data_IF_108650804846
#
_entry.id   IF_108650804846
#
_cell.length_a   1.000
_cell.length_b   1.000
_cell.length_c   1.000
_cell.angle_alpha   90.00
_cell.angle_beta   90.00
_cell.angle_gamma   90.00
#
_symmetry.space_group_name_H-M   'P 1'
#
loop_
_entity.id
_entity.type
_entity.pdbx_description
1 polymer ?
#
# COMPACT_ATOMS: atom_id res chain seq x y z
N UNK A 1 14.12 -0.71 5.10
CA UNK A 1 12.61 -1.08 4.38
C UNK A 1 11.07 -1.30 5.46
N UNK A 2 10.49 0.16 5.27
CA UNK A 2 9.48 0.21 6.16
C UNK A 2 7.94 -0.97 5.80
N UNK A 3 7.63 -1.26 6.74
CA UNK A 3 5.97 -2.49 6.26
C UNK A 3 5.23 -1.61 7.03
N UNK A 4 3.91 -1.31 6.00
CA UNK A 4 2.97 -1.22 6.05
C UNK A 4 1.88 -1.80 6.21
N UNK A 5 1.37 -2.59 7.73
CA UNK A 5 0.43 -3.75 7.77
C UNK A 5 -0.72 -3.30 7.52
N UNK A 6 -1.52 -4.11 6.43
CA UNK A 6 -2.93 -3.48 5.94
C UNK A 6 -4.05 -4.51 6.78
N UNK A 7 -4.93 -3.51 7.31
CA UNK A 7 -6.14 -4.55 8.06
C UNK A 7 -7.65 -4.65 6.96
N UNK A 8 -6.97 -5.81 5.99
CA UNK A 8 -7.40 -5.98 4.83
C UNK A 8 -7.51 -7.77 4.67
N UNK A 9 -8.35 -8.10 4.14
CA UNK A 9 -8.49 -9.44 3.69
C UNK A 9 -9.06 -9.70 2.81
N UNK A 10 -8.76 -10.53 1.71
CA UNK A 10 -9.72 -10.60 -0.01
C UNK A 10 -9.58 -9.09 0.08
N UNK A 11 -9.21 -8.37 -0.22
CA UNK A 11 -8.88 -7.09 -1.04
C UNK A 11 -10.22 -6.16 -0.34
N UNK A 12 -10.38 -6.26 0.92
CA UNK A 12 -11.19 -5.69 2.15
C UNK A 12 -11.04 -5.55 3.08
N UNK A 13 -10.93 -4.46 4.07
CA UNK A 13 -11.07 -3.99 5.48
C UNK A 13 -12.02 -4.83 6.08
N UNK A 14 -11.14 -5.47 7.11
CA UNK A 14 -11.69 -6.49 8.09
C UNK A 14 -12.45 -5.49 8.96
N UNK A 15 -14.34 -6.77 9.12
CA UNK A 15 -15.00 -5.77 9.77
C UNK A 15 -14.84 -5.85 11.09
N UNK A 16 -13.50 -6.54 11.87
CA UNK A 16 -12.97 -6.22 13.11
C UNK A 16 -11.40 -5.41 13.20
N UNK A 17 -11.48 -4.51 12.58
CA UNK A 17 -10.42 -3.69 12.08
C UNK A 17 -9.83 -2.65 13.28
N UNK A 18 -10.79 -2.17 14.37
CA UNK A 18 -10.72 -2.03 15.23
C UNK A 18 -9.78 -2.90 16.69
N UNK A 19 -10.61 -4.18 16.69
CA UNK A 19 -9.90 -4.85 17.48
C UNK A 19 -8.33 -5.99 17.12
N UNK A 20 -8.05 -5.97 15.57
CA UNK A 20 -7.10 -6.09 14.86
C UNK A 20 -6.14 -5.02 14.96
N UNK A 21 -6.27 -4.13 14.81
CA UNK A 21 -5.30 -2.60 15.44
C UNK A 21 -4.65 -2.98 16.60
N UNK A 22 -5.57 -3.05 17.77
CA UNK A 22 -4.93 -3.24 19.37
C UNK A 22 -4.14 -3.65 19.37
N UNK A 23 -4.47 -5.18 18.56
CA UNK A 23 -3.98 -6.44 18.72
C UNK A 23 -2.32 -5.92 18.19
N UNK A 24 -2.16 -5.13 16.70
CA UNK A 24 -1.04 -5.25 16.06
C UNK A 24 -0.31 -4.19 16.38
N UNK A 25 -0.78 -3.27 17.46
CA UNK A 25 -0.14 -1.64 17.75
C UNK A 25 1.11 -2.70 18.87
N UNK A 26 0.50 -3.71 19.40
CA UNK A 26 1.28 -4.20 20.93
C UNK A 26 2.05 -4.59 20.20
N UNK A 27 2.84 -4.69 18.57
CA UNK A 27 3.71 -5.42 18.16
C UNK A 27 5.21 -4.26 17.98
N UNK A 28 4.30 -3.52 17.86
CA UNK A 28 5.21 -1.91 17.65
C UNK A 28 5.81 -1.68 16.36
N UNK A 29 4.25 -2.08 15.53
CA UNK A 29 3.90 -1.86 13.89
C UNK A 29 2.91 -0.03 14.30
N UNK A 30 3.75 0.27 13.50
CA UNK A 30 3.42 2.08 13.52
C UNK A 30 2.98 3.08 12.34
N UNK A 31 3.11 1.87 11.19
CA UNK A 31 2.28 1.90 9.84
C UNK A 31 1.17 1.32 9.31
N UNK A 32 0.06 1.93 9.57
CA UNK A 32 -1.05 0.70 9.06
C UNK A 32 -2.05 1.44 8.09
N UNK A 33 -2.69 0.58 7.26
CA UNK A 33 -3.14 0.99 5.93
C UNK A 33 -4.80 -0.16 5.76
N UNK A 34 -5.72 0.28 5.33
CA UNK A 34 -6.72 -0.19 5.10
C UNK A 34 -6.94 0.37 3.75
N UNK A 35 -8.61 -0.49 3.25
CA UNK A 35 -9.26 0.28 1.79
C UNK A 35 -10.34 0.64 1.70
N UNK A 36 -10.96 1.93 0.78
CA UNK A 36 -11.87 1.99 0.67
C UNK A 36 -13.61 1.54 0.85
N UNK A 37 -12.68 -0.07 0.94
CA UNK A 37 -14.00 -1.04 0.68
C UNK A 37 -13.91 -1.98 1.45
N UNK A 38 -15.20 -2.46 2.04
CA UNK A 38 -15.17 -3.18 3.29
C UNK A 38 -15.75 -2.20 4.79
N UNK A 39 -16.07 -1.27 4.73
CA UNK A 39 -16.32 -0.30 6.34
C UNK A 39 -16.95 0.78 5.22
N UNK A 40 -17.72 1.51 6.12
CA UNK A 40 -18.45 2.23 6.39
C UNK A 40 -17.77 4.09 6.24
N UNK A 41 -18.10 4.76 5.72
CA UNK A 41 -17.49 5.86 6.01
C UNK A 41 -16.87 6.43 7.53
N UNK A 42 -17.85 6.26 8.24
CA UNK A 42 -18.08 6.50 9.79
C UNK A 42 -16.72 5.20 10.57
N UNK A 43 -16.98 4.15 10.00
CA UNK A 43 -15.95 3.17 10.44
C UNK A 43 -14.45 4.00 10.03
N UNK A 44 -14.00 3.66 8.91
CA UNK A 44 -12.99 4.07 7.97
C UNK A 44 -12.74 5.85 9.15
N UNK A 45 -13.57 6.52 9.57
CA UNK A 45 -13.12 7.67 10.05
C UNK A 45 -12.86 7.26 11.52
N UNK A 46 -13.67 6.26 12.38
CA UNK A 46 -13.10 6.23 13.62
C UNK A 46 -11.91 5.35 13.64
N UNK A 47 -11.36 4.56 13.12
CA UNK A 47 -10.24 4.05 12.37
C UNK A 47 -9.33 5.17 12.33
N UNK A 48 -9.28 5.83 11.14
CA UNK A 48 -8.04 7.19 11.09
C UNK A 48 -7.81 7.32 12.28
N UNK A 49 -8.82 7.98 13.53
CA UNK A 49 -8.59 8.67 14.38
C UNK A 49 -8.01 7.43 15.52
N UNK A 50 -8.35 6.42 15.92
CA UNK A 50 -7.79 5.32 16.74
C UNK A 50 -6.00 5.67 16.07
N UNK A 51 -5.85 5.02 15.34
CA UNK A 51 -4.56 5.42 14.33
C UNK A 51 -3.55 6.47 14.96
N UNK A 52 -4.57 7.30 14.30
CA UNK A 52 -3.66 8.56 14.69
C UNK A 52 -3.95 8.52 16.30
N UNK A 53 -4.51 8.60 17.71
CA UNK A 53 -4.58 8.45 18.81
C UNK A 53 -3.28 7.63 19.46
N UNK A 54 -2.90 6.54 18.92
CA UNK A 54 -1.64 5.72 19.11
C UNK A 54 -0.55 6.01 18.59
N UNK A 55 -0.55 7.23 17.89
CA UNK A 55 0.88 7.82 17.19
C UNK A 55 1.24 7.12 16.54
N UNK A 56 0.53 6.25 15.39
CA UNK A 56 0.71 5.23 14.00
C UNK A 56 0.34 6.36 12.90
N UNK A 57 0.88 6.04 11.92
CA UNK A 57 0.66 6.63 10.36
C UNK A 57 -0.53 6.16 9.47
N UNK A 58 -1.24 6.69 9.10
CA UNK A 58 -2.47 5.96 8.63
C UNK A 58 -2.42 5.90 7.31
N UNK A 59 -2.57 4.80 6.43
CA UNK A 59 -2.76 4.53 4.95
C UNK A 59 -4.17 4.08 4.56
N UNK A 60 -4.54 5.09 3.48
CA UNK A 60 -5.50 4.51 2.70
C UNK A 60 -5.43 3.77 0.89
N UNK A 61 -5.89 2.77 0.69
CA UNK A 61 -5.19 2.49 -0.82
C UNK A 61 -6.88 2.35 -1.12
N UNK A 62 -6.95 3.32 -2.35
CA UNK A 62 -8.22 3.34 -3.21
C UNK A 62 -7.78 2.34 -4.17
N UNK A 63 -9.01 1.41 -4.38
CA UNK A 63 -8.66 0.33 -4.81
C UNK A 63 -10.38 -0.05 -6.00
N UNK A 64 -10.86 1.36 -5.87
CA UNK A 64 -12.06 1.55 -7.19
C UNK A 64 -11.10 1.94 -8.60
N UNK A 65 -12.21 1.60 -9.16
CA UNK A 65 -11.71 1.59 -10.94
C UNK A 65 -12.67 2.42 -11.43
N UNK A 66 -13.99 2.49 -11.21
CA UNK A 66 -14.65 3.32 -12.02
C UNK A 66 -14.32 5.49 -11.20
N UNK A 67 -14.59 5.98 -12.47
CA UNK A 67 -14.08 7.65 -12.05
C UNK A 67 -15.11 8.54 -10.89
N UNK A 68 -16.20 7.43 -10.23
CA UNK A 68 -17.40 8.37 -9.61
C UNK A 68 -16.91 7.39 -8.35
N UNK A 69 -16.32 6.42 -8.53
CA UNK A 69 -16.06 5.41 -6.95
C UNK A 69 -14.66 6.08 -6.43
N UNK A 70 -13.65 6.21 -7.65
CA UNK A 70 -12.54 6.80 -7.19
C UNK A 70 -12.66 8.24 -6.66
N UNK A 71 -13.72 9.15 -7.18
CA UNK A 71 -13.96 10.29 -6.33
C UNK A 71 -14.17 10.77 -5.10
N UNK A 72 -15.98 9.67 -4.45
CA UNK A 72 -15.74 9.02 -3.42
C UNK A 72 -14.45 8.88 -2.39
N UNK A 73 -14.04 7.83 -3.01
CA UNK A 73 -12.94 7.47 -2.10
C UNK A 73 -11.85 7.99 -1.61
N UNK A 74 -11.46 9.30 -2.85
CA UNK A 74 -10.55 10.35 -2.59
C UNK A 74 -11.39 11.61 -1.72
N UNK A 75 -12.47 11.87 -2.21
CA UNK A 75 -13.05 12.40 -0.88
C UNK A 75 -13.33 11.93 0.53
N UNK A 76 -13.47 10.55 0.54
CA UNK A 76 -13.31 10.47 1.74
C UNK A 76 -12.09 10.26 2.77
N UNK A 77 -11.09 9.75 2.00
CA UNK A 77 -9.44 10.14 2.14
C UNK A 77 -9.26 11.49 2.86
N UNK A 78 -9.92 12.41 2.20
CA UNK A 78 -9.89 13.95 2.81
C UNK A 78 -10.26 14.21 3.63
N UNK A 79 -11.82 13.60 3.49
CA UNK A 79 -12.78 14.44 4.81
C UNK A 79 -12.15 13.63 6.29
N UNK A 80 -11.63 12.28 5.86
CA UNK A 80 -11.14 11.14 7.64
C UNK A 80 -10.18 11.87 7.85
N UNK A 81 -9.30 12.20 7.22
CA UNK A 81 -7.90 12.92 6.94
C UNK A 81 -6.96 11.78 6.89
N UNK A 82 -7.16 11.09 6.51
CA UNK A 82 -5.73 9.97 6.50
C UNK A 82 -4.44 10.73 6.07
N UNK A 83 -3.48 10.10 6.36
CA UNK A 83 -2.17 10.57 5.91
C UNK A 83 -1.63 10.53 5.18
N UNK A 84 -1.95 8.83 4.65
CA UNK A 84 -1.22 8.54 2.79
C UNK A 84 -2.35 7.76 2.25
N UNK A 85 -2.87 8.52 1.02
CA UNK A 85 -3.32 7.90 0.03
C UNK A 85 -2.50 6.99 -0.85
N UNK A 86 -3.29 5.24 -0.88
CA UNK A 86 -1.98 4.69 -1.63
C UNK A 86 -3.21 4.42 -2.84
N UNK A 87 -3.12 3.88 -4.42
CA UNK A 87 -3.40 3.75 -5.19
C UNK A 87 -4.25 4.43 -5.90
N UNK A 88 -5.21 4.40 -7.01
CA UNK A 88 -6.17 5.15 -7.65
C UNK A 88 -4.91 5.79 -9.14
N UNK A 89 -5.80 6.12 -9.94
CA UNK A 89 -4.70 7.29 -11.25
C UNK A 89 -4.73 8.03 -11.41
N UNK A 90 -6.32 8.65 -10.99
CA UNK A 90 -6.61 9.97 -11.49
C UNK A 90 -6.23 11.18 -10.89
N UNK A 91 -5.15 12.10 -11.40
CA UNK A 91 -4.50 12.82 -11.28
C UNK A 91 -5.28 14.20 -10.71
N UNK A 92 -6.18 14.13 -11.96
CA UNK A 92 -6.80 15.69 -11.92
C UNK A 92 -8.51 15.00 -10.48
N UNK A 93 -9.00 14.04 -10.08
CA UNK A 93 -9.76 14.15 -9.18
C UNK A 93 -8.85 14.08 -8.08
N UNK A 94 -7.63 13.50 -7.78
CA UNK A 94 -6.63 13.66 -6.61
C UNK A 94 -6.49 15.24 -6.32
N UNK A 95 -6.14 15.88 -7.54
CA UNK A 95 -5.90 17.62 -7.31
C UNK A 95 -7.13 18.08 -6.34
N UNK A 96 -8.61 17.75 -7.08
CA UNK A 96 -9.72 18.39 -6.42
C UNK A 96 -9.78 18.27 -5.20
N UNK A 97 -9.28 16.75 -4.71
CA UNK A 97 -9.47 15.93 -3.22
C UNK A 97 -8.69 16.61 -2.39
N UNK A 98 -7.11 17.12 -2.67
CA UNK A 98 -6.07 17.53 -2.37
C UNK A 98 -5.73 18.74 -3.19
N UNK A 99 -6.54 20.30 -2.68
CA UNK A 99 -5.93 21.24 -3.20
C UNK A 99 -4.70 21.67 -2.31
N UNK A 100 -4.37 21.24 -1.59
CA UNK A 100 -2.64 21.61 -0.61
C UNK A 100 -1.34 20.83 -2.05
N UNK A 101 -1.81 19.98 -2.32
CA UNK A 101 -0.87 19.20 -3.11
C UNK A 101 -0.84 17.98 -3.15
N UNK A 102 0.01 17.09 -3.70
CA UNK A 102 -0.18 15.63 -4.25
C UNK A 102 0.62 15.33 -3.94
N UNK A 103 1.29 15.45 -2.30
CA UNK A 103 2.98 14.33 -1.56
C UNK A 103 2.04 13.74 -1.05
N UNK A 104 1.31 13.32 -0.63
CA UNK A 104 0.55 12.41 0.63
C UNK A 104 -0.25 11.04 -0.51
N UNK A 105 -0.27 11.24 -1.92
CA UNK A 105 -0.73 10.55 -3.01
C UNK A 105 -0.03 9.70 -3.82
N UNK A 106 -0.04 8.24 -3.74
CA UNK A 106 0.90 7.46 -4.01
C UNK A 106 0.36 6.17 -4.97
N UNK A 107 -0.25 7.26 -6.52
CA UNK A 107 -1.04 6.14 -7.38
C UNK A 107 -0.33 4.43 -7.85
N UNK A 108 -0.89 4.17 -8.19
CA UNK A 108 -0.61 3.08 -9.07
C UNK A 108 -0.03 3.31 -10.28
N UNK A 109 1.21 2.87 -10.88
CA UNK A 109 1.84 3.21 -12.81
C UNK A 109 1.34 1.31 -13.09
N UNK A 110 1.36 1.80 -14.30
CA UNK A 110 1.24 0.69 -15.11
C UNK A 110 -1.19 0.89 -15.30
N UNK A 111 -1.13 -0.38 -15.47
CA UNK A 111 -2.92 -0.87 -15.86
C UNK A 111 -3.26 -1.48 -15.00
N UNK A 112 -3.81 -0.91 -13.59
CA UNK A 112 -4.24 -1.83 -12.69
C UNK A 112 -5.79 -2.30 -13.29
N UNK A 113 -6.50 -3.19 -13.30
CA UNK A 113 -7.69 -3.62 -13.59
C UNK A 113 -8.23 -5.08 -12.65
N UNK A 114 -9.44 -4.79 -12.62
CA UNK A 114 -10.19 -5.95 -12.17
C UNK A 114 -10.47 -6.15 -10.61
N UNK A 115 -10.84 -7.14 -9.71
CA UNK A 115 -10.90 -7.47 -8.74
C UNK A 115 -10.85 -8.96 -8.31
N UNK A 116 -9.93 -9.29 -7.52
CA UNK A 116 -8.76 -8.44 -6.79
C UNK A 116 -7.95 -7.75 -8.04
N UNK A 117 -7.27 -6.44 -7.62
CA UNK A 117 -6.82 -6.00 -8.65
C UNK A 117 -5.27 -6.62 -8.85
N UNK A 118 -4.75 -6.68 -10.10
CA UNK A 118 -3.90 -6.76 -11.07
C UNK A 118 -3.72 -5.70 -11.99
N UNK A 119 -1.87 -5.92 -12.30
CA UNK A 119 -1.30 -5.12 -13.06
C UNK A 119 -1.29 -5.45 -14.25
N UNK A 120 -1.52 -4.74 -15.00
CA UNK A 120 -1.07 -4.78 -16.80
C UNK A 120 0.05 -4.24 -16.96
N UNK A 121 0.50 -4.01 -18.40
CA UNK A 121 1.20 -3.41 -18.45
C UNK A 121 2.95 -3.80 -18.10
N UNK A 122 3.57 -3.25 -19.19
CA UNK A 122 5.09 -3.29 -19.15
C UNK A 122 6.42 -2.56 -18.25
N UNK A 123 7.45 -2.70 -18.31
CA UNK A 123 8.49 -1.73 -17.34
C UNK A 123 8.27 -0.92 -17.82
N UNK A 124 8.06 -0.24 -19.30
CA UNK A 124 8.05 1.51 -20.08
C UNK A 124 7.06 1.98 -19.76
N UNK A 125 5.43 1.53 -19.60
CA UNK A 125 4.32 1.77 -19.28
C UNK A 125 4.98 2.21 -17.60
N UNK A 126 5.15 1.45 -16.60
CA UNK A 126 5.49 1.86 -15.64
C UNK A 126 6.29 2.79 -14.93
N UNK A 127 7.59 2.98 -16.01
CA UNK A 127 8.49 3.79 -16.23
C UNK A 127 7.68 5.51 -16.74
N UNK A 128 6.91 5.41 -17.52
CA UNK A 128 6.48 6.70 -18.01
C UNK A 128 5.52 7.28 -16.67
N UNK A 129 4.70 6.30 -16.46
CA UNK A 129 3.36 6.73 -15.43
C UNK A 129 4.23 7.29 -14.19
N UNK A 130 5.51 6.59 -13.78
CA UNK A 130 6.09 7.25 -12.03
C UNK A 130 6.88 8.03 -12.84
N UNK A 131 7.45 8.87 -13.99
CA UNK A 131 7.55 10.48 -14.37
C UNK A 131 6.82 11.06 -14.44
N UNK A 132 5.73 10.70 -14.86
CA UNK A 132 4.40 11.76 -14.93
C UNK A 132 3.73 11.89 -13.72
N UNK A 133 4.03 10.81 -12.92
CA UNK A 133 3.54 11.15 -11.15
C UNK A 133 4.49 12.22 -10.41
N UNK A 134 6.10 11.77 -10.78
CA UNK A 134 7.04 12.81 -10.14
C UNK A 134 6.84 14.17 -10.59
N UNK A 135 6.42 14.48 -12.26
CA UNK A 135 6.07 16.00 -12.51
C UNK A 135 4.80 16.90 -12.00
N UNK A 136 3.96 15.15 -11.41
CA UNK A 136 2.52 16.19 -10.90
C UNK A 136 3.21 16.38 -9.46
N UNK A 137 3.86 16.03 -9.09
CA UNK A 137 4.23 16.20 -7.59
C UNK A 137 4.14 15.08 -6.04
N UNK A 138 3.40 14.05 -6.82
CA UNK A 138 2.88 12.51 -6.02
C UNK A 138 4.10 12.35 -5.10
N UNK A 139 4.02 12.13 -3.85
CA UNK A 139 5.26 11.31 -2.57
C UNK A 139 6.00 10.66 -3.69
N UNK A 140 5.14 9.63 -4.38
CA UNK A 140 5.89 8.25 -4.73
C UNK A 140 4.46 7.73 -5.78
N UNK A 141 5.11 6.09 -5.25
CA UNK A 141 4.11 5.10 -6.38
C UNK A 141 3.55 3.96 -5.42
N UNK A 142 2.70 3.37 -5.27
CA UNK A 142 2.37 2.24 -5.21
C UNK A 142 1.94 0.99 -6.04
N UNK A 143 2.93 0.18 -5.94
CA UNK A 143 3.15 -0.28 -6.98
C UNK A 143 2.99 -1.89 -6.97
N UNK A 144 2.12 -2.40 -7.81
CA UNK A 144 1.29 -3.92 -7.90
C UNK A 144 2.38 -4.98 -8.54
N UNK A 145 3.36 -4.70 -8.01
CA UNK A 145 4.25 -5.64 -8.57
C UNK A 145 4.30 -7.37 -8.71
N UNK A 146 3.64 -7.95 -7.64
CA UNK A 146 3.53 -9.29 -7.35
C UNK A 146 2.53 -9.69 -7.84
N UNK A 147 1.31 -8.40 -8.64
CA UNK A 147 0.23 -8.98 -9.22
C UNK A 147 0.39 -8.67 -10.84
N UNK A 148 1.58 -8.63 -11.11
CA UNK A 148 1.60 -8.46 -12.46
C UNK A 148 1.19 -9.74 -13.52
N UNK A 149 0.90 -9.11 -14.76
CA UNK A 149 0.43 -10.42 -15.78
C UNK A 149 0.71 -10.06 -16.69
N UNK A 150 1.76 -9.35 -17.13
CA UNK A 150 2.69 -9.00 -18.25
C UNK A 150 4.10 -9.05 -18.62
N UNK A 151 4.34 -8.86 -17.06
CA UNK A 151 6.33 -8.90 -17.33
C UNK A 151 6.38 -9.51 -15.61
N UNK A 152 7.46 -9.77 -15.39
CA UNK A 152 8.46 -9.99 -14.32
C UNK A 152 8.17 -8.91 -13.27
N UNK A 153 7.67 -9.30 -11.92
CA UNK A 153 7.72 -8.72 -10.93
C UNK A 153 8.97 -7.78 -11.02
N UNK A 154 10.06 -8.14 -10.43
CA UNK A 154 11.30 -7.39 -10.17
C UNK A 154 11.99 -6.08 -11.35
N UNK A 155 11.56 -6.84 -12.20
CA UNK A 155 11.39 -5.79 -13.82
C UNK A 155 10.57 -4.84 -13.49
N UNK A 156 9.61 -4.47 -13.29
CA UNK A 156 8.90 -3.53 -12.68
C UNK A 156 8.97 -3.01 -11.86
N UNK A 157 9.58 -2.86 -10.58
CA UNK A 157 10.45 -2.64 -9.64
C UNK A 157 11.57 -1.49 -9.99
N UNK A 158 12.55 -2.55 -10.66
CA UNK A 158 13.59 -1.45 -11.28
C UNK A 158 13.76 -0.50 -11.61
N UNK A 159 12.33 -0.61 -13.19
CA UNK A 159 12.03 0.48 -14.37
C UNK A 159 11.13 1.74 -12.89
N UNK A 160 10.27 1.16 -12.23
CA UNK A 160 9.85 2.53 -11.09
C UNK A 160 10.80 2.89 -10.49
N UNK A 161 11.81 2.40 -9.86
CA UNK A 161 13.11 3.23 -8.80
C UNK A 161 13.84 3.69 -9.78
N UNK A 162 13.70 3.64 -11.22
CA UNK A 162 14.77 4.18 -12.01
C UNK A 162 14.53 5.88 -12.41
N UNK A 163 13.23 5.85 -12.05
CA UNK A 163 11.98 6.48 -12.89
C UNK A 163 11.23 7.71 -11.49
N UNK A 164 11.79 7.13 -10.30
CA UNK A 164 11.22 7.98 -9.17
C UNK A 164 11.86 9.47 -8.98
N UNK A 165 13.18 9.66 -9.63
CA UNK A 165 13.88 10.34 -8.57
C UNK A 165 13.91 10.84 -7.54
N UNK A 166 14.00 9.29 -6.49
CA UNK A 166 14.31 9.58 -5.39
C UNK A 166 12.64 9.67 -4.61
N UNK A 167 11.90 10.03 -5.09
CA UNK A 167 10.39 9.58 -4.47
C UNK A 167 10.27 7.99 -4.02
N UNK A 168 9.27 7.99 -2.78
CA UNK A 168 8.86 6.80 -2.41
C UNK A 168 8.28 5.82 -3.18
N UNK A 169 8.92 4.42 -3.62
CA UNK A 169 8.35 3.29 -3.86
C UNK A 169 7.75 2.69 -2.79
N UNK A 170 6.47 2.30 -2.75
CA UNK A 170 5.80 1.34 -2.21
C UNK A 170 5.66 0.28 -3.24
N UNK A 171 5.84 -0.94 -2.31
CA UNK A 171 5.02 -2.38 -3.01
C UNK A 171 4.22 -2.84 -2.55
N UNK A 172 3.01 -3.06 -3.07
CA UNK A 172 1.82 -3.56 -2.67
C UNK A 172 1.24 -5.00 -3.48
N UNK A 173 0.17 -5.91 -2.51
CA UNK A 173 0.22 -6.93 -3.28
C UNK A 173 0.68 -8.00 -3.39
N UNK A 174 0.34 -9.26 -2.74
CA UNK A 174 0.88 -10.66 -3.11
C UNK A 174 2.64 -10.28 -2.81
N UNK A 175 2.97 -9.60 -1.17
CA UNK A 175 3.74 -9.81 -1.09
C UNK A 175 3.34 -10.71 0.03
N UNK A 176 4.15 -11.65 0.24
CA UNK A 176 3.58 -13.08 1.14
C UNK A 176 4.92 -13.96 1.45
N UNK A 177 5.77 -13.54 1.34
CA UNK A 177 7.35 -14.44 2.43
C UNK A 177 8.18 -13.35 2.68
N UNK A 178 9.59 -14.06 3.16
CA UNK A 178 10.44 -13.67 3.26
C UNK A 178 11.05 -13.52 2.74
N UNK A 179 11.26 -14.07 1.61
CA UNK A 179 12.15 -14.37 0.22
C UNK A 179 11.65 -12.56 -0.87
N UNK A 180 10.16 -12.65 -0.66
CA UNK A 180 9.88 -11.28 -1.87
C UNK A 180 10.19 -10.30 -1.16
N UNK A 181 10.44 -9.96 0.21
CA UNK A 181 10.80 -9.11 0.85
C UNK A 181 12.35 -8.80 0.89
N UNK A 182 12.90 -9.71 0.89
CA UNK A 182 14.76 -9.48 0.85
C UNK A 182 14.54 -9.42 -0.92
N UNK A 183 13.88 -9.52 -1.51
CA UNK A 183 14.16 -9.10 -3.28
C UNK A 183 13.75 -7.99 -3.28
N UNK A 184 12.80 -6.93 -2.80
CA UNK A 184 12.31 -5.70 -2.79
C UNK A 184 13.19 -5.16 -2.43
N UNK A 185 14.30 -5.18 -1.08
CA UNK A 185 15.11 -4.38 -0.15
C UNK A 185 16.43 -4.53 -0.96
N UNK A 186 17.03 -5.50 -1.73
CA UNK A 186 17.73 -5.26 -2.80
C UNK A 186 17.46 -4.73 -3.96
N UNK A 187 16.20 -4.69 -4.56
CA UNK A 187 15.72 -3.77 -5.58
C UNK A 187 15.33 -1.95 -5.40
N UNK A 188 15.81 -1.86 -4.13
CA UNK A 188 15.58 -0.56 -3.89
C UNK A 188 14.16 0.29 -3.00
N UNK A 189 13.24 -0.73 -2.74
CA UNK A 189 12.22 -0.58 -1.94
C UNK A 189 12.06 0.44 -0.78
N UNK A 190 11.09 1.20 -1.05
CA UNK A 190 11.39 1.90 0.36
C UNK A 190 10.40 1.06 1.52
N UNK A 191 9.15 1.23 0.90
CA UNK A 191 7.83 0.06 1.69
C UNK A 191 7.79 -0.69 0.71
N UNK A 192 6.72 -1.50 1.72
CA UNK A 192 5.69 -2.79 1.34
C UNK A 192 4.28 -3.15 2.09
N UNK A 193 3.22 -3.01 1.66
CA UNK A 193 2.61 -3.82 2.10
C UNK A 193 2.17 -5.06 2.41
N UNK A 194 1.66 -5.61 3.23
CA UNK A 194 0.89 -6.86 3.75
C UNK A 194 -0.19 -6.98 4.61
N UNK A 195 -1.08 -7.56 4.04
CA UNK A 195 -2.32 -7.60 5.10
C UNK A 195 -2.63 -9.53 4.94
N UNK A 196 -3.22 -10.38 4.20
CA UNK A 196 -4.53 -11.05 3.59
C UNK A 196 -3.01 -12.77 4.14
N UNK A 197 -1.85 -12.10 3.89
CA UNK A 197 -1.07 -12.90 4.08
C UNK A 197 -0.70 -13.54 5.95
N UNK A 198 -0.96 -12.45 6.41
CA UNK A 198 -0.85 -12.33 8.21
C UNK A 198 -2.40 -13.02 8.69
N UNK A 199 -3.22 -12.04 8.06
CA UNK A 199 -4.43 -13.13 8.57
C UNK A 199 -4.68 -14.85 7.96
N UNK A 200 -3.79 -15.15 7.50
CA UNK A 200 -4.17 -16.51 6.91
C UNK A 200 -2.96 -17.40 7.07
N UNK A 201 -2.31 -16.79 7.77
CA UNK A 201 -1.04 -17.50 8.30
C UNK A 201 0.47 -17.93 7.12
N UNK A 202 -0.22 -17.46 6.35
CA UNK A 202 0.79 -17.75 4.76
C UNK A 202 2.00 -17.39 4.69
N UNK A 203 2.62 -16.24 5.39
CA UNK A 203 3.51 -15.57 5.42
C UNK A 203 4.73 -16.59 6.19
N UNK A 204 4.29 -17.17 7.60
CA UNK A 204 5.30 -18.13 8.32
C UNK A 204 4.36 -19.14 8.64
N UNK A 205 4.24 -20.33 7.64
CA UNK A 205 3.02 -21.29 7.83
C UNK A 205 3.40 -21.82 9.12
N UNK A 206 4.70 -22.11 9.78
CA UNK A 206 4.69 -23.21 11.13
C UNK A 206 4.40 -22.33 12.13
N UNK A 207 4.05 -21.04 12.29
CA UNK A 207 3.37 -20.02 13.17
C UNK A 207 1.89 -19.99 13.15
N UNK A 208 1.11 -20.18 13.98
CA UNK A 208 0.09 -20.58 13.96
C UNK A 208 -1.02 -18.99 14.23
N UNK A 209 -0.70 -17.93 15.17
CA UNK A 209 -0.73 -16.73 15.65
C UNK A 209 -1.00 -15.61 14.30
N UNK A 210 -1.67 -14.83 14.53
CA UNK A 210 -1.96 -13.26 13.93
C UNK A 210 -0.21 -12.67 14.67
N UNK A 211 -0.40 -12.52 15.58
CA UNK A 211 0.61 -11.68 16.27
C UNK A 211 2.09 -12.54 15.86
N UNK A 212 2.23 -13.81 16.14
CA UNK A 212 3.89 -14.64 15.31
C UNK A 212 3.82 -13.90 13.98
N UNK A 213 2.67 -13.96 13.11
CA UNK A 213 3.07 -13.66 11.63
C UNK A 213 3.66 -12.50 11.60
N UNK A 214 2.89 -11.30 12.04
CA UNK A 214 3.21 -9.85 12.46
C UNK A 214 4.68 -9.74 12.87
N UNK A 215 4.59 -10.31 13.65
CA UNK A 215 6.61 -10.32 14.18
C UNK A 215 7.48 -11.10 13.40
N UNK A 216 7.27 -11.81 13.14
CA UNK A 216 8.11 -12.38 11.25
C UNK A 216 8.05 -11.68 10.41
N UNK A 217 7.24 -10.46 10.03
CA UNK A 217 7.20 -9.84 8.73
C UNK A 217 8.20 -8.64 10.11
N UNK A 218 8.17 -7.92 10.90
CA UNK A 218 8.63 -6.69 11.19
C UNK A 218 10.63 -8.12 11.51
N UNK A 219 10.39 -8.68 11.58
CA UNK A 219 12.11 -9.10 12.17
C UNK A 219 12.32 -9.29 10.60
N UNK A 220 11.66 -9.60 10.07
CA UNK A 220 12.37 -9.80 8.13
C UNK A 220 12.73 -8.54 7.67
N UNK A 221 11.59 -7.51 7.91
CA UNK A 221 11.76 -6.27 6.83
C UNK A 221 13.15 -5.38 7.69
N UNK A 222 13.24 -5.61 9.11
CA UNK A 222 14.56 -5.00 9.96
C UNK A 222 15.79 -5.58 9.46
N UNK A 223 15.77 -6.74 9.27
CA UNK A 223 16.87 -7.07 8.90
C UNK A 223 17.06 -7.68 6.95
N UNK A 224 16.10 -7.09 6.02
CA UNK A 224 16.56 -6.73 4.99
C UNK A 224 17.26 -6.09 4.65
N UNK A 225 18.51 -6.05 3.58
CA UNK A 225 19.62 -5.39 3.39
C UNK A 225 18.99 -4.19 2.36
N UNK A 226 19.29 -2.60 3.19
CA UNK A 226 19.47 -1.44 2.40
C UNK A 226 20.26 -1.55 0.82
N UNK A 227 19.62 -1.25 -0.17
CA UNK A 227 19.99 -1.03 -1.53
C UNK A 227 21.25 -0.22 -1.01
N UNK A 228 22.56 -0.30 -1.44
CA UNK A 228 23.93 0.87 -1.60
C UNK A 228 23.74 1.44 -2.59
#
# INVERSE_FOLDING_TARGET
MDFIFMLTRHDQTVADAHQVLDMALTTGVRRIGFKDVGATLEELGLLTEAIREAGAVSYMEVVSTTSEAVRRSLGTAADIGVDYILGGQDLELAREAFPGGLERFFPFPGKPHGHPTALGGRPRDVARDCEAYVDAGCGGVDLLAFRATEAEPLELVRAARASLAGRELIVAGSVDSPERIRALAEAGVDAFTIGSAIFDGSFSPNKGSFLSQLLDVLEVSANAPCAA
#
